data_IF_790300690960
#
_entry.id   IF_790300690960
#
_cell.length_a   1.000
_cell.length_b   1.000
_cell.length_c   1.000
_cell.angle_alpha   90.00
_cell.angle_beta   90.00
_cell.angle_gamma   90.00
#
_symmetry.space_group_name_H-M   'P 1'
#
loop_
_entity.id
_entity.type
_entity.pdbx_description
1 polymer ?
#
# COMPACT_ATOMS: atom_id res chain seq x y z
N UNK A 1 -29.57 37.42 13.55
CA UNK A 1 -28.74 36.40 13.52
C UNK A 1 -28.65 35.83 14.24
N UNK A 2 -28.98 34.49 14.42
CA UNK A 2 -28.57 33.22 15.83
C UNK A 2 -27.07 33.14 15.61
N UNK A 3 -26.25 32.90 16.30
CA UNK A 3 -24.57 32.21 16.33
C UNK A 3 -25.47 30.92 15.61
N UNK A 4 -24.44 30.91 14.68
CA UNK A 4 -24.64 29.38 13.89
C UNK A 4 -23.27 28.40 15.12
N UNK A 5 -24.10 27.97 15.56
CA UNK A 5 -22.82 27.31 16.63
C UNK A 5 -22.44 25.92 16.05
N UNK A 6 -20.97 26.25 16.05
CA UNK A 6 -20.42 25.02 15.43
C UNK A 6 -20.90 23.65 15.88
N UNK A 7 -21.13 22.63 14.80
CA UNK A 7 -21.49 21.13 14.85
C UNK A 7 -20.85 20.63 16.07
N UNK A 8 -21.44 19.71 17.11
CA UNK A 8 -20.92 18.94 17.89
C UNK A 8 -21.52 17.66 18.01
N UNK A 9 -20.30 17.02 18.71
CA UNK A 9 -20.95 15.21 18.71
C UNK A 9 -21.95 14.80 19.44
N UNK A 10 -22.43 15.74 20.32
CA UNK A 10 -23.75 15.76 21.16
C UNK A 10 -24.77 15.52 20.20
N UNK A 11 -25.33 15.89 19.16
CA UNK A 11 -25.98 16.48 18.10
C UNK A 11 -26.28 14.83 17.18
N UNK A 12 -24.99 13.66 17.44
CA UNK A 12 -25.58 13.29 16.69
C UNK A 12 -26.27 11.88 17.90
N UNK A 13 -26.65 12.12 18.73
CA UNK A 13 -27.56 10.85 19.32
C UNK A 13 -26.53 9.88 19.87
N UNK A 14 -25.55 9.90 19.95
CA UNK A 14 -24.78 8.95 20.29
C UNK A 14 -25.24 8.74 21.58
N UNK A 15 -25.08 8.07 22.45
CA UNK A 15 -25.11 7.32 24.14
C UNK A 15 -24.11 7.81 24.69
N UNK A 16 -23.87 8.07 26.05
CA UNK A 16 -23.21 8.76 26.63
C UNK A 16 -21.49 7.85 27.16
N UNK A 17 -21.23 6.63 26.59
CA UNK A 17 -20.56 5.65 26.63
C UNK A 17 -19.52 6.44 25.87
N UNK A 18 -20.04 6.34 24.37
CA UNK A 18 -19.45 6.75 23.18
C UNK A 18 -18.91 8.74 23.07
N UNK A 19 -19.94 9.26 23.79
CA UNK A 19 -19.83 10.62 24.01
C UNK A 19 -18.57 11.38 24.81
N UNK A 20 -18.41 9.96 25.87
CA UNK A 20 -17.10 10.38 26.66
C UNK A 20 -15.62 9.90 26.28
N UNK A 21 -16.36 8.85 25.38
CA UNK A 21 -14.77 8.14 25.32
C UNK A 21 -14.53 9.65 23.83
N UNK A 22 -15.02 9.96 22.79
CA UNK A 22 -15.06 11.05 22.03
C UNK A 22 -14.38 12.00 22.25
N UNK A 23 -14.65 12.94 23.74
CA UNK A 23 -14.52 13.45 24.40
C UNK A 23 -12.99 13.15 25.15
N UNK A 24 -12.56 12.10 25.53
CA UNK A 24 -11.55 11.29 25.97
C UNK A 24 -10.51 11.51 25.07
N UNK A 25 -10.94 11.16 23.72
CA UNK A 25 -9.64 11.30 22.34
C UNK A 25 -9.70 12.26 22.19
N UNK A 26 -10.19 13.61 22.75
CA UNK A 26 -9.81 15.11 22.31
C UNK A 26 -10.31 15.38 21.04
N UNK A 27 -11.68 14.25 20.40
CA UNK A 27 -12.31 15.25 19.34
C UNK A 27 -13.70 15.94 19.92
N UNK A 28 -12.98 17.66 19.55
CA UNK A 28 -13.87 18.99 19.86
C UNK A 28 -15.11 19.16 19.25
N UNK A 29 -14.59 18.52 17.49
CA UNK A 29 -15.74 18.97 16.73
C UNK A 29 -15.79 17.92 15.37
N UNK A 30 -17.23 17.45 15.34
CA UNK A 30 -17.08 16.91 13.51
C UNK A 30 -16.38 17.33 12.54
N UNK A 31 -15.61 16.49 12.26
CA UNK A 31 -15.04 17.03 10.92
C UNK A 31 -16.32 16.80 9.85
N UNK A 32 -16.14 17.52 8.85
CA UNK A 32 -17.13 17.48 7.65
C UNK A 32 -17.92 15.92 6.83
N UNK A 33 -16.92 14.92 6.74
CA UNK A 33 -17.43 13.45 6.56
C UNK A 33 -17.92 12.64 7.88
N UNK A 34 -17.44 13.16 8.88
CA UNK A 34 -18.55 12.66 10.42
C UNK A 34 -20.19 13.44 10.61
N UNK A 35 -19.95 14.27 9.85
CA UNK A 35 -21.46 15.24 9.98
C UNK A 35 -22.12 14.79 8.86
N UNK A 36 -21.69 14.75 7.89
CA UNK A 36 -22.73 14.37 7.25
C UNK A 36 -22.75 12.71 6.98
N UNK A 37 -21.86 11.81 7.62
CA UNK A 37 -22.66 9.90 7.29
C UNK A 37 -22.78 9.48 8.59
N UNK A 38 -22.19 10.25 10.16
CA UNK A 38 -22.87 9.51 11.47
C UNK A 38 -24.42 9.88 11.49
N UNK A 39 -24.99 10.62 10.92
CA UNK A 39 -26.34 10.95 11.12
C UNK A 39 -27.28 10.08 10.07
N UNK A 40 -26.78 9.71 8.88
CA UNK A 40 -26.98 9.08 8.16
C UNK A 40 -26.84 7.26 8.44
N UNK A 41 -25.58 6.60 8.75
CA UNK A 41 -25.47 5.53 9.43
C UNK A 41 -25.75 5.50 10.43
N UNK A 42 -27.03 6.21 11.47
CA UNK A 42 -27.81 5.86 12.41
C UNK A 42 -28.75 5.51 12.16
N UNK A 43 -29.47 6.34 11.22
CA UNK A 43 -30.89 6.33 10.36
C UNK A 43 -31.01 4.71 9.33
N UNK A 44 -29.71 4.13 9.49
CA UNK A 44 -29.34 2.70 8.99
C UNK A 44 -29.63 2.67 7.12
N UNK A 45 -29.05 3.96 6.59
CA UNK A 45 -28.85 4.36 5.20
C UNK A 45 -27.62 3.43 4.79
N UNK A 46 -27.77 3.03 3.69
CA UNK A 46 -26.32 2.40 3.18
C UNK A 46 -25.33 3.80 2.81
N UNK A 47 -24.34 4.14 2.82
CA UNK A 47 -23.59 4.92 2.53
C UNK A 47 -22.64 4.44 1.33
N UNK A 48 -21.83 5.27 0.90
CA UNK A 48 -21.36 5.86 0.01
C UNK A 48 -20.22 7.07 -0.41
N UNK A 49 -19.49 6.46 0.77
CA UNK A 49 -18.43 7.97 1.18
C UNK A 49 -17.18 8.17 0.55
N UNK A 50 -17.02 9.22 -0.42
CA UNK A 50 -16.07 9.73 -1.00
C UNK A 50 -15.19 10.20 -0.23
N UNK A 51 -14.10 9.93 0.71
CA UNK A 51 -13.02 10.87 1.19
C UNK A 51 -11.54 10.92 1.30
N UNK A 52 -10.86 11.39 1.10
CA UNK A 52 -8.93 11.59 1.83
C UNK A 52 -8.91 10.54 2.53
N UNK A 53 -7.83 10.09 2.60
CA UNK A 53 -7.34 9.49 4.22
C UNK A 53 -6.71 10.65 5.31
N UNK A 54 -7.27 10.25 6.57
CA UNK A 54 -6.87 11.20 7.31
C UNK A 54 -8.20 12.71 7.85
N UNK A 55 -9.25 12.78 7.35
CA UNK A 55 -10.38 13.20 7.05
C UNK A 55 -11.65 12.70 8.58
N UNK A 56 -10.94 11.74 9.33
CA UNK A 56 -11.83 11.22 10.08
C UNK A 56 -12.91 10.28 9.81
N UNK A 57 -12.95 9.59 8.48
CA UNK A 57 -13.84 8.29 8.02
C UNK A 57 -13.98 7.37 8.92
N UNK A 58 -12.63 6.77 10.04
CA UNK A 58 -13.17 6.02 10.94
C UNK A 58 -13.77 6.19 12.32
N UNK A 59 -13.99 7.26 12.65
CA UNK A 59 -14.44 7.80 13.74
C UNK A 59 -16.12 8.11 12.74
N UNK A 60 -16.22 8.23 11.78
CA UNK A 60 -17.38 8.64 10.59
C UNK A 60 -18.33 7.41 10.59
N UNK A 61 -17.63 6.20 10.49
CA UNK A 61 -18.38 4.76 10.37
C UNK A 61 -18.15 3.91 11.82
N UNK A 62 -17.09 4.52 12.40
CA UNK A 62 -16.97 3.73 13.67
C UNK A 62 -18.07 4.16 14.76
N UNK A 63 -18.42 5.03 15.31
CA UNK A 63 -19.32 5.79 16.18
C UNK A 63 -20.74 5.15 15.92
N UNK A 64 -21.23 5.39 14.97
CA UNK A 64 -22.33 4.16 14.12
C UNK A 64 -22.35 2.92 14.39
N UNK A 65 -21.29 2.55 14.04
CA UNK A 65 -21.14 0.67 14.14
C UNK A 65 -21.34 0.38 15.64
N UNK A 66 -20.51 1.23 15.98
CA UNK A 66 -20.17 1.31 17.61
C UNK A 66 -21.62 1.05 18.57
N UNK A 67 -22.98 2.48 18.18
CA UNK A 67 -23.32 2.44 18.81
C UNK A 67 -24.52 1.61 18.43
N UNK A 68 -24.41 1.04 17.55
CA UNK A 68 -25.14 -0.45 16.84
C UNK A 68 -24.98 -1.84 18.17
N UNK A 69 -24.14 -2.15 17.63
CA UNK A 69 -23.13 -2.80 18.17
C UNK A 69 -23.41 -3.61 20.12
N UNK A 70 -23.78 -1.99 20.08
CA UNK A 70 -24.12 -1.83 22.01
C UNK A 70 -23.38 -2.42 23.16
N UNK A 71 -23.61 -4.19 22.98
CA UNK A 71 -22.68 -4.75 24.51
C UNK A 71 -22.12 -5.87 23.63
N UNK A 72 -21.53 -6.65 24.24
CA UNK A 72 -20.67 -7.96 23.93
C UNK A 72 -21.63 -8.82 24.11
N UNK A 73 -21.86 -9.45 22.52
CA UNK A 73 -23.29 -10.75 22.54
C UNK A 73 -22.63 -12.07 21.66
N UNK A 74 -22.70 -12.90 22.41
CA UNK A 74 -22.35 -14.41 21.52
C UNK A 74 -21.18 -14.37 20.93
N UNK A 75 -20.80 -15.00 20.14
CA UNK A 75 -19.34 -15.51 19.31
C UNK A 75 -18.95 -14.62 18.35
N UNK A 76 -20.52 -14.91 17.68
CA UNK A 76 -19.64 -14.37 16.24
C UNK A 76 -19.76 -12.87 16.11
N UNK A 77 -19.12 -12.22 15.24
CA UNK A 77 -19.11 -10.85 14.90
C UNK A 77 -20.76 -10.40 14.50
N UNK A 78 -20.89 -9.25 14.62
CA UNK A 78 -22.23 -8.62 14.33
C UNK A 78 -21.47 -7.27 13.10
N UNK A 79 -20.10 -6.92 13.22
CA UNK A 79 -20.14 -5.88 12.36
C UNK A 79 -18.59 -6.48 11.42
N UNK A 80 -18.48 -6.17 10.65
CA UNK A 80 -17.05 -6.50 9.89
C UNK A 80 -16.73 -5.04 8.97
N UNK A 81 -15.75 -4.67 9.29
CA UNK A 81 -14.66 -3.66 8.66
C UNK A 81 -13.22 -4.74 8.02
N UNK A 82 -13.79 -4.68 6.42
CA UNK A 82 -12.21 -4.50 5.74
C UNK A 82 -11.61 -3.69 5.29
N UNK A 83 -10.38 -3.90 5.27
CA UNK A 83 -9.12 -3.03 5.10
C UNK A 83 -7.88 -3.67 4.03
N UNK A 84 -7.59 -3.12 3.13
CA UNK A 84 -6.40 -3.33 2.13
C UNK A 84 -5.48 -4.14 2.88
N UNK A 85 -4.91 -3.70 3.73
CA UNK A 85 -3.70 -3.52 4.48
C UNK A 85 -3.39 -3.79 6.43
N UNK A 86 -2.43 -4.63 6.71
CA UNK A 86 -2.58 -5.48 8.20
C UNK A 86 -2.55 -3.68 8.89
N UNK A 87 -1.44 -3.01 8.60
CA UNK A 87 -1.76 -1.78 8.92
C UNK A 87 -2.61 -1.19 9.20
N UNK A 88 -3.47 -0.73 7.79
CA UNK A 88 -4.75 -0.12 8.24
C UNK A 88 -5.66 -1.31 9.09
N UNK A 89 -5.60 -2.34 9.07
CA UNK A 89 -7.02 -3.06 10.03
C UNK A 89 -6.05 -2.86 11.65
N UNK A 90 -4.71 -2.74 11.69
CA UNK A 90 -4.57 -2.68 13.17
C UNK A 90 -4.82 -1.53 13.58
N UNK A 91 -4.71 -0.05 12.90
CA UNK A 91 -5.20 1.03 12.81
C UNK A 91 -6.24 1.60 13.52
N UNK A 92 -7.25 0.89 12.55
CA UNK A 92 -8.65 0.54 12.88
C UNK A 92 -9.33 0.14 13.92
N UNK A 93 -8.27 -1.35 14.54
CA UNK A 93 -8.43 -1.65 15.79
C UNK A 93 -8.32 -0.93 16.65
N UNK A 94 -6.95 -0.33 16.37
CA UNK A 94 -6.78 0.60 17.78
C UNK A 94 -8.08 1.74 17.98
N UNK A 95 -8.23 2.42 16.96
CA UNK A 95 -9.13 3.90 16.85
C UNK A 95 -10.49 3.23 17.31
N UNK A 96 -10.79 2.11 16.87
CA UNK A 96 -12.27 1.75 17.73
C UNK A 96 -11.91 0.91 19.09
N UNK A 97 -11.22 0.57 19.40
CA UNK A 97 -11.04 0.12 20.89
C UNK A 97 -11.13 1.31 21.74
N UNK A 98 -10.45 2.65 21.43
CA UNK A 98 -10.34 3.81 21.86
C UNK A 98 -11.46 4.84 22.06
N UNK A 99 -12.65 4.76 21.15
CA UNK A 99 -13.60 5.07 21.21
C UNK A 99 -14.63 3.91 21.65
N UNK A 100 -14.56 2.63 21.94
CA UNK A 100 -15.08 1.65 22.90
C UNK A 100 -14.63 1.50 24.38
N UNK A 101 -13.55 2.47 24.86
CA UNK A 101 -13.31 2.16 26.16
C UNK A 101 -14.51 1.91 27.16
N UNK A 102 -15.41 2.49 26.82
CA UNK A 102 -16.47 2.53 28.25
C UNK A 102 -17.23 0.93 27.78
N UNK A 103 -17.14 0.74 26.85
CA UNK A 103 -17.84 -0.26 26.86
C UNK A 103 -17.47 -2.02 26.61
N UNK A 104 -18.23 -2.90 26.55
CA UNK A 104 -17.77 -4.66 26.77
C UNK A 104 -17.54 -4.94 25.38
N UNK A 105 -17.67 -4.43 24.07
CA UNK A 105 -17.27 -4.86 23.11
C UNK A 105 -15.98 -5.16 22.90
N UNK A 106 -16.18 -6.58 22.27
CA UNK A 106 -14.59 -7.54 22.12
C UNK A 106 -14.64 -7.12 20.24
N UNK A 107 -13.47 -6.48 19.94
CA UNK A 107 -12.55 -5.77 19.05
C UNK A 107 -11.51 -6.63 18.83
N UNK A 108 -11.55 -7.30 17.85
CA UNK A 108 -10.42 -7.59 17.12
C UNK A 108 -10.06 -7.44 16.10
N UNK A 109 -8.70 -7.81 14.84
CA UNK A 109 -8.18 -7.13 13.73
C UNK A 109 -7.52 -8.53 13.68
N UNK A 110 -7.88 -9.12 12.34
CA UNK A 110 -7.30 -10.46 11.67
C UNK A 110 -6.58 -9.85 10.22
N UNK A 111 -5.19 -10.47 9.99
CA UNK A 111 -4.60 -9.85 9.08
C UNK A 111 -3.47 -11.04 8.50
N UNK A 112 -3.01 -11.52 7.82
CA UNK A 112 -2.54 -12.10 6.78
C UNK A 112 -0.82 -12.05 7.53
N UNK A 113 -0.14 -12.83 7.48
CA UNK A 113 1.77 -12.30 7.61
C UNK A 113 2.45 -13.11 9.20
N UNK A 114 1.30 -13.64 10.10
CA UNK A 114 1.28 -14.23 11.41
C UNK A 114 0.50 -15.38 10.95
N UNK A 115 1.14 -16.43 12.14
CA UNK A 115 0.11 -18.00 12.06
C UNK A 115 -0.82 -17.94 12.39
N UNK A 116 -2.29 -18.37 11.79
CA UNK A 116 -3.19 -17.77 12.10
C UNK A 116 -4.08 -18.63 13.12
N UNK A 117 -3.16 -19.21 13.94
CA UNK A 117 -3.47 -20.01 15.06
C UNK A 117 -4.20 -19.20 16.26
N UNK A 118 -3.30 -17.92 16.61
CA UNK A 118 -3.90 -17.04 17.98
C UNK A 118 -4.76 -16.47 17.28
N UNK A 119 -5.16 -16.35 16.19
CA UNK A 119 -6.43 -15.18 15.72
C UNK A 119 -7.53 -16.47 15.77
N UNK A 120 -7.42 -17.35 15.66
CA UNK A 120 -8.88 -18.59 15.67
C UNK A 120 -8.76 -18.47 17.13
N UNK A 121 -8.31 -18.67 17.68
CA UNK A 121 -8.64 -18.89 19.14
C UNK A 121 -9.22 -17.59 19.99
N UNK A 122 -8.73 -16.19 19.45
CA UNK A 122 -9.32 -14.90 19.52
C UNK A 122 -10.44 -14.98 18.99
N UNK A 123 -11.15 -15.33 17.93
CA UNK A 123 -12.42 -15.60 17.46
C UNK A 123 -13.11 -16.46 17.95
N UNK A 124 -13.01 -17.50 18.74
CA UNK A 124 -12.99 -18.88 19.33
C UNK A 124 -13.88 -18.24 20.79
N UNK A 125 -13.16 -17.43 21.42
CA UNK A 125 -13.32 -16.59 22.85
C UNK A 125 -14.91 -15.60 22.99
N UNK A 126 -14.88 -15.23 21.35
CA UNK A 126 -16.06 -14.50 20.84
C UNK A 126 -15.68 -12.80 20.40
N UNK A 127 -16.09 -12.54 19.33
CA UNK A 127 -16.00 -11.18 19.00
C UNK A 127 -17.16 -10.22 18.11
N UNK A 128 -17.32 -9.35 18.87
CA UNK A 128 -18.15 -8.50 18.22
C UNK A 128 -17.95 -7.73 17.26
N UNK A 129 -17.13 -7.51 16.64
CA UNK A 129 -16.34 -6.32 15.47
C UNK A 129 -15.13 -6.84 15.21
N UNK A 130 -15.00 -7.54 14.05
CA UNK A 130 -14.30 -8.24 13.48
C UNK A 130 -13.66 -7.03 12.28
N UNK A 131 -12.58 -6.55 12.47
CA UNK A 131 -11.56 -5.60 11.48
C UNK A 131 -10.97 -6.89 10.68
N UNK A 132 -10.59 -7.09 9.09
CA UNK A 132 -9.83 -7.93 8.55
C UNK A 132 -9.71 -7.29 7.02
N UNK A 133 -8.77 -7.94 6.34
CA UNK A 133 -7.72 -8.31 5.57
C UNK A 133 -8.53 -9.19 4.36
N UNK A 134 -8.95 -8.79 3.54
CA UNK A 134 -9.50 -10.04 2.41
C UNK A 134 -9.07 -11.21 2.58
N UNK A 135 -7.97 -11.26 1.91
CA UNK A 135 -7.27 -12.75 1.66
C UNK A 135 -7.24 -13.60 3.44
N UNK A 136 -6.77 -12.81 4.48
CA UNK A 136 -6.99 -13.47 5.85
C UNK A 136 -8.43 -13.84 6.55
N UNK A 137 -9.14 -13.05 5.93
CA UNK A 137 -10.57 -13.69 6.69
C UNK A 137 -10.83 -14.34 5.65
N UNK A 138 -11.28 -14.92 4.62
CA UNK A 138 -11.56 -16.10 3.80
C UNK A 138 -10.55 -16.98 4.06
N UNK A 139 -9.31 -16.63 4.72
CA UNK A 139 -8.34 -18.29 4.96
C UNK A 139 -8.97 -19.01 6.23
N UNK A 140 -9.30 -18.46 6.99
CA UNK A 140 -10.21 -18.25 8.31
C UNK A 140 -11.22 -18.79 8.25
N UNK A 141 -11.94 -18.56 7.01
CA UNK A 141 -13.55 -18.66 7.53
C UNK A 141 -13.43 -20.52 6.11
N UNK A 142 -13.06 -20.19 5.56
CA UNK A 142 -12.83 -21.44 4.49
C UNK A 142 -12.04 -22.70 5.44
N UNK A 143 -11.65 -22.63 6.82
CA UNK A 143 -11.47 -23.30 7.86
C UNK A 143 -12.02 -23.58 8.90
N UNK A 144 -13.60 -23.45 8.72
CA UNK A 144 -14.84 -23.21 9.47
C UNK A 144 -14.54 -22.86 10.51
N UNK A 145 -14.00 -21.37 10.91
CA UNK A 145 -13.37 -21.22 12.53
C UNK A 145 -14.03 -20.11 12.64
N UNK A 146 -14.40 -19.39 11.39
CA UNK A 146 -15.37 -17.81 11.35
C UNK A 146 -16.72 -18.45 11.01
N UNK A 147 -17.81 -17.45 11.69
CA UNK A 147 -18.78 -17.51 11.75
C UNK A 147 -19.45 -16.53 11.56
N UNK A 148 -20.04 -15.94 10.11
CA UNK A 148 -20.07 -14.78 9.65
C UNK A 148 -21.42 -14.28 9.60
N UNK A 149 -22.94 -15.05 10.10
CA UNK A 149 -24.44 -15.16 10.06
C UNK A 149 -24.81 -13.94 10.64
N UNK A 150 -24.50 -13.69 11.34
CA UNK A 150 -25.06 -12.92 12.60
C UNK A 150 -24.56 -11.49 12.40
N UNK A 151 -23.81 -10.57 11.27
CA UNK A 151 -23.60 -9.78 10.62
C UNK A 151 -24.66 -9.17 10.52
N UNK A 152 -24.78 -7.30 11.14
CA UNK A 152 -25.70 -6.41 10.66
C UNK A 152 -24.76 -5.59 9.93
N UNK A 153 -23.63 -5.06 10.10
CA UNK A 153 -22.80 -4.08 9.58
C UNK A 153 -21.53 -4.69 8.67
N UNK A 154 -21.69 -4.16 7.87
CA UNK A 154 -20.62 -4.27 6.46
C UNK A 154 -19.79 -3.24 6.10
N UNK A 155 -18.17 -2.80 6.19
CA UNK A 155 -17.62 -1.79 5.85
C UNK A 155 -16.31 -2.15 4.89
N UNK A 156 -16.39 -1.25 3.72
CA UNK A 156 -15.12 -1.50 2.54
C UNK A 156 -14.24 -0.22 2.91
N UNK A 157 -13.35 -0.54 3.30
CA UNK A 157 -12.77 0.95 3.85
C UNK A 157 -11.35 1.28 2.70
N UNK A 158 -11.45 2.10 2.10
CA UNK A 158 -9.98 2.37 1.53
C UNK A 158 -10.57 1.45 -0.36
N UNK A 159 -11.74 1.51 -0.17
CA UNK A 159 -12.31 0.38 -1.85
C UNK A 159 -11.07 0.53 -3.03
N UNK A 160 -10.58 1.56 -3.09
CA UNK A 160 -10.06 1.78 -4.89
C UNK A 160 -8.70 1.15 -4.66
N UNK A 161 -7.75 1.40 -3.01
CA UNK A 161 -6.74 0.64 -2.78
C UNK A 161 -7.02 -0.95 -2.90
N UNK A 162 -7.86 -1.43 -2.55
CA UNK A 162 -8.07 -2.61 -2.45
C UNK A 162 -8.58 -3.34 -3.63
N UNK A 163 -9.22 -2.84 -4.94
CA UNK A 163 -9.10 -2.91 -6.07
C UNK A 163 -7.69 -3.26 -6.51
N UNK A 164 -6.85 -2.08 -6.46
CA UNK A 164 -5.53 -1.96 -7.15
C UNK A 164 -4.63 -2.76 -6.51
N UNK A 165 -4.81 -3.57 -5.33
CA UNK A 165 -4.23 -4.80 -5.12
C UNK A 165 -4.62 -6.54 -5.30
N UNK A 166 -5.76 -6.02 -6.09
CA UNK A 166 -6.20 -7.27 -6.67
C UNK A 166 -7.31 -8.20 -5.67
N UNK A 167 -7.72 -7.83 -4.97
CA UNK A 167 -9.14 -8.40 -3.80
C UNK A 167 -10.24 -8.43 -4.31
N UNK A 168 -10.36 -7.63 -5.31
CA UNK A 168 -11.72 -7.90 -5.95
C UNK A 168 -12.40 -9.38 -6.30
N UNK A 169 -11.95 -10.42 -6.33
CA UNK A 169 -12.07 -12.05 -6.50
C UNK A 169 -12.37 -12.16 -5.02
N UNK A 170 -11.48 -12.00 -3.66
CA UNK A 170 -12.06 -12.26 -2.18
C UNK A 170 -13.09 -11.40 -1.99
N UNK A 171 -13.15 -10.18 -2.00
CA UNK A 171 -14.50 -9.10 -1.62
C UNK A 171 -15.44 -9.99 -2.18
N UNK A 172 -15.92 -10.33 -3.52
CA UNK A 172 -17.13 -11.13 -4.14
C UNK A 172 -17.35 -12.34 -3.08
N UNK A 173 -16.39 -13.44 -3.11
CA UNK A 173 -16.23 -14.28 -2.12
C UNK A 173 -16.75 -14.01 -0.90
N UNK A 174 -16.34 -12.64 -0.20
CA UNK A 174 -16.96 -12.14 1.34
C UNK A 174 -18.37 -11.88 1.22
N UNK A 175 -18.88 -11.32 -0.24
CA UNK A 175 -20.42 -10.69 -0.24
C UNK A 175 -21.40 -12.48 -0.56
N UNK A 176 -20.45 -13.02 -1.09
CA UNK A 176 -21.43 -14.09 -1.47
C UNK A 176 -22.03 -15.05 0.07
N UNK A 177 -21.35 -15.24 0.85
CA UNK A 177 -21.35 -15.76 2.26
C UNK A 177 -21.89 -14.75 3.83
N UNK A 178 -21.82 -13.98 3.45
CA UNK A 178 -22.25 -12.79 4.62
C UNK A 178 -23.49 -12.49 4.13
N UNK A 179 -24.35 -12.14 5.70
CA UNK A 179 -25.98 -12.07 5.25
C UNK A 179 -26.64 -10.82 4.36
N UNK A 180 -27.99 -11.14 3.40
CA UNK A 180 -27.98 -10.16 2.79
C UNK A 180 -28.42 -8.96 3.26
N UNK A 181 -29.36 -9.18 4.31
CA UNK A 181 -29.81 -8.15 5.21
C UNK A 181 -28.50 -7.58 6.33
N UNK A 182 -28.40 -6.55 5.98
CA UNK A 182 -26.91 -5.55 6.74
C UNK A 182 -27.42 -4.12 6.34
N UNK A 183 -26.30 -3.32 6.76
CA UNK A 183 -26.00 -2.45 6.58
C UNK A 183 -25.06 -2.32 6.04
N UNK A 184 -24.58 -1.49 4.93
CA UNK A 184 -23.32 -1.94 4.07
C UNK A 184 -22.74 0.34 3.84
N UNK A 185 -21.16 -0.09 4.09
CA UNK A 185 -20.34 1.45 3.57
C UNK A 185 -19.38 0.64 3.01
N UNK A 186 -19.60 1.65 1.96
CA UNK A 186 -18.05 1.97 1.21
C UNK A 186 -17.46 3.35 1.52
N UNK A 187 -16.05 3.21 1.72
CA UNK A 187 -15.42 4.28 2.12
C UNK A 187 -14.77 4.03 0.98
N UNK A 188 -13.85 5.37 -0.10
CA UNK A 188 -12.92 5.22 -1.09
C UNK A 188 -12.43 6.55 -1.01
N UNK A 189 -10.94 7.01 -1.59
CA UNK A 189 -10.91 8.44 -1.97
C UNK A 189 -10.94 8.71 -3.49
N UNK A 190 -10.70 7.75 -4.16
CA UNK A 190 -11.10 7.69 -5.64
C UNK A 190 -12.40 6.92 -6.01
N UNK A 191 -13.20 7.50 -7.01
CA UNK A 191 -14.21 6.50 -7.71
C UNK A 191 -13.78 5.91 -9.26
N UNK A 192 -13.08 4.91 -9.20
CA UNK A 192 -12.37 4.45 -10.96
C UNK A 192 -13.64 3.41 -11.15
N UNK A 193 -13.91 3.14 -12.54
CA UNK A 193 -14.90 2.51 -12.70
C UNK A 193 -14.98 1.31 -11.81
N UNK A 194 -13.87 0.36 -11.66
CA UNK A 194 -13.99 -0.83 -10.66
C UNK A 194 -14.91 -0.50 -9.04
N UNK A 195 -14.45 0.67 -8.84
CA UNK A 195 -14.66 0.81 -7.64
C UNK A 195 -16.55 1.23 -7.50
N UNK A 196 -16.77 1.69 -8.65
CA UNK A 196 -18.21 2.18 -9.04
C UNK A 196 -19.11 0.73 -9.47
N UNK A 197 -18.25 -0.21 -10.38
CA UNK A 197 -19.13 -1.14 -10.15
C UNK A 197 -19.06 -2.02 -9.28
N UNK A 198 -18.20 -2.01 -8.17
CA UNK A 198 -18.24 -2.81 -6.99
C UNK A 198 -19.32 -2.28 -5.63
N UNK A 199 -19.44 -0.93 -5.80
CA UNK A 199 -20.52 -0.34 -4.85
C UNK A 199 -21.97 -0.61 -5.60
N UNK A 200 -22.18 -0.48 -7.17
CA UNK A 200 -23.00 -1.44 -7.41
C UNK A 200 -23.86 -2.75 -7.02
N UNK A 201 -22.98 -3.28 -7.11
CA UNK A 201 -22.81 -4.84 -6.46
C UNK A 201 -23.03 -5.37 -5.21
N UNK A 202 -23.14 -4.26 -4.57
CA UNK A 202 -23.56 -4.55 -2.63
C UNK A 202 -24.09 -3.25 -1.59
N UNK A 203 -24.31 -2.47 -1.92
CA UNK A 203 -25.12 -1.12 -1.76
C UNK A 203 -26.49 -0.88 -2.30
N UNK A 204 -27.42 -0.92 -0.93
CA UNK A 204 -28.78 -0.82 -1.61
C UNK A 204 -29.14 0.69 -0.94
N UNK A 205 -29.33 1.20 -2.32
CA UNK A 205 -30.21 2.63 -2.24
C UNK A 205 -28.84 4.02 -1.49
N UNK A 206 -27.32 3.87 -1.78
CA UNK A 206 -26.75 4.22 -0.84
C UNK A 206 -27.02 6.20 -0.75
N UNK A 207 -26.37 6.34 0.31
CA UNK A 207 -26.62 8.16 -0.16
C UNK A 207 -25.21 8.51 -0.25
N UNK A 208 -25.08 8.86 -1.25
CA UNK A 208 -23.56 9.12 -1.56
C UNK A 208 -23.10 10.66 -1.05
N UNK A 209 -22.12 10.64 0.27
CA UNK A 209 -21.17 11.42 0.86
C UNK A 209 -20.09 12.13 0.13
N UNK A 210 -19.87 13.12 -0.27
CA UNK A 210 -18.74 13.48 -0.92
C UNK A 210 -17.96 14.41 -0.54
N UNK A 211 -16.65 14.73 0.43
CA UNK A 211 -15.88 15.80 1.15
C UNK A 211 -15.09 15.61 0.18
N UNK A 212 -15.52 16.76 -0.73
CA UNK A 212 -13.73 17.37 -1.49
C UNK A 212 -12.94 17.43 -0.62
N UNK A 213 -11.70 16.81 -0.97
CA UNK A 213 -10.70 17.59 0.11
C UNK A 213 -10.70 18.98 0.06
N UNK A 214 -10.66 19.32 1.40
CA UNK A 214 -10.35 20.92 1.29
C UNK A 214 -9.31 21.29 0.05
N UNK A 215 -9.04 22.00 -0.28
CA UNK A 215 -8.65 22.77 -1.86
C UNK A 215 -7.31 23.30 -1.14
N UNK A 216 -7.26 23.04 0.24
CA UNK A 216 -6.31 23.49 1.13
C UNK A 216 -5.29 22.08 1.49
N UNK A 217 -5.55 21.15 1.17
CA UNK A 217 -4.37 19.73 1.09
C UNK A 217 -3.21 19.82 0.36
N UNK A 218 -3.58 20.61 -1.37
CA UNK A 218 -2.32 21.07 -2.22
C UNK A 218 -1.99 22.21 -1.51
N UNK A 219 -2.90 23.01 -0.98
CA UNK A 219 -2.29 24.56 -0.88
C UNK A 219 -1.82 24.72 0.45
N UNK A 220 -1.78 23.74 1.67
CA UNK A 220 -1.17 23.91 2.62
C UNK A 220 0.42 23.31 2.56
N UNK A 221 0.51 22.23 1.24
CA UNK A 221 2.18 21.83 1.44
C UNK A 221 2.38 22.26 0.11
N UNK A 222 4.26 23.00 0.63
CA UNK A 222 4.62 23.28 -0.56
C UNK A 222 5.20 22.41 -1.37
N UNK A 223 5.34 22.12 -2.84
CA UNK A 223 5.31 21.44 -3.39
C UNK A 223 6.30 21.74 -4.50
N UNK A 224 7.25 21.29 -4.72
CA UNK A 224 8.26 21.44 -5.97
C UNK A 224 9.12 20.36 -6.45
N UNK A 225 9.61 20.45 -7.38
CA UNK A 225 10.39 19.12 -8.50
C UNK A 225 11.67 19.60 -8.63
N UNK A 226 12.71 18.24 -8.85
CA UNK A 226 13.64 18.63 -9.00
C UNK A 226 13.78 17.29 -10.56
N UNK A 227 14.68 18.28 -11.45
CA UNK A 227 14.75 17.32 -12.64
C UNK A 227 16.30 16.84 -12.26
N UNK A 228 16.03 15.00 -12.42
CA UNK A 228 17.70 14.76 -11.96
C UNK A 228 17.75 13.44 -12.87
N UNK A 229 18.86 13.76 -13.90
CA UNK A 229 18.66 12.43 -15.03
C UNK A 229 18.77 10.95 -14.67
N UNK A 230 18.90 10.86 -13.17
CA UNK A 230 19.42 9.33 -13.11
C UNK A 230 19.79 9.16 -11.57
N UNK A 231 19.54 7.96 -10.94
CA UNK A 231 19.16 7.46 -9.54
C UNK A 231 20.72 8.02 -8.76
N UNK A 232 21.87 7.99 -9.69
CA UNK A 232 23.05 8.72 -8.77
C UNK A 232 22.78 9.87 -8.34
N UNK A 233 22.42 10.65 -9.36
CA UNK A 233 22.20 12.44 -9.34
C UNK A 233 20.97 12.28 -8.27
N UNK A 234 19.81 11.85 -8.25
CA UNK A 234 19.00 11.86 -7.04
C UNK A 234 19.26 11.45 -5.96
N UNK A 235 20.51 10.71 -5.73
CA UNK A 235 21.17 10.34 -4.80
C UNK A 235 22.15 11.60 -4.35
N UNK A 236 22.83 12.12 -5.05
CA UNK A 236 23.32 13.38 -4.74
C UNK A 236 22.59 14.64 -4.36
N UNK A 237 21.52 14.65 -5.23
CA UNK A 237 20.34 15.65 -4.79
C UNK A 237 19.98 15.87 -3.22
N UNK A 238 19.44 14.01 -2.90
CA UNK A 238 19.20 13.79 -1.84
C UNK A 238 20.10 14.63 -0.41
N UNK A 239 21.09 14.21 -1.13
CA UNK A 239 22.61 14.60 -0.01
C UNK A 239 22.22 15.73 0.58
N UNK A 240 22.51 16.69 -0.40
CA UNK A 240 22.71 17.85 -0.50
C UNK A 240 21.46 18.74 0.44
N UNK A 241 19.98 18.04 -0.21
CA UNK A 241 19.03 18.88 0.30
C UNK A 241 18.84 18.30 2.08
N UNK A 242 19.10 16.96 2.42
CA UNK A 242 19.60 16.52 3.55
C UNK A 242 20.52 17.77 4.74
N UNK A 243 21.46 17.60 3.64
CA UNK A 243 22.76 18.60 4.66
C UNK A 243 22.10 20.02 4.50
N UNK A 244 21.63 20.63 3.51
CA UNK A 244 20.85 21.97 3.59
C UNK A 244 19.85 22.47 4.45
N UNK A 245 19.06 21.40 4.58
CA UNK A 245 17.68 21.68 5.42
C UNK A 245 17.61 20.72 6.59
N UNK A 246 19.09 20.56 7.26
CA UNK A 246 18.77 19.65 8.69
C UNK A 246 17.97 20.08 9.31
N UNK A 247 17.86 21.55 10.12
CA UNK A 247 16.90 21.72 11.01
C UNK A 247 15.32 21.86 10.63
N UNK A 248 14.76 22.01 9.44
CA UNK A 248 13.68 21.37 9.12
C UNK A 248 13.44 20.26 9.10
N UNK A 249 13.77 19.25 8.42
CA UNK A 249 13.75 17.97 7.41
C UNK A 249 13.83 17.13 8.97
N UNK A 250 12.56 17.41 10.08
CA UNK A 250 12.77 16.44 11.01
C UNK A 250 12.21 15.26 11.00
N UNK A 251 11.36 14.96 10.31
CA UNK A 251 11.18 13.83 9.98
C UNK A 251 10.06 13.75 8.33
N UNK A 252 11.18 12.99 8.07
CA UNK A 252 11.21 12.42 6.37
C UNK A 252 10.17 11.83 5.57
N UNK A 253 9.56 11.27 5.34
CA UNK A 253 9.00 10.18 4.25
C UNK A 253 9.66 10.59 3.06
N UNK A 254 10.46 8.96 2.58
CA UNK A 254 10.66 8.94 1.40
C UNK A 254 10.07 8.39 0.29
N UNK A 255 9.36 8.32 -0.68
CA UNK A 255 8.88 7.11 -1.48
C UNK A 255 9.58 6.74 -2.57
N UNK A 256 9.95 5.49 -3.03
CA UNK A 256 10.54 4.88 -3.72
C UNK A 256 9.23 4.06 -4.56
N UNK A 257 9.64 4.24 -6.06
CA UNK A 257 9.08 2.84 -6.89
C UNK A 257 9.03 1.85 -6.68
N UNK A 258 10.15 0.89 -6.75
CA UNK A 258 10.81 -0.44 -6.17
C UNK A 258 11.53 -0.48 -4.74
N UNK A 259 11.08 -1.55 -4.56
CA UNK A 259 12.33 -1.93 -3.17
C UNK A 259 13.74 -2.40 -3.17
N UNK A 260 14.43 -2.19 -4.47
CA UNK A 260 15.96 -2.05 -4.81
C UNK A 260 16.16 -0.34 -4.32
N UNK A 261 15.27 0.47 -5.18
CA UNK A 261 15.56 2.18 -4.61
C UNK A 261 15.44 2.19 -3.51
N UNK A 262 14.30 1.62 -2.69
CA UNK A 262 14.22 1.72 -1.24
C UNK A 262 15.29 1.15 -0.61
N UNK A 263 16.34 0.07 -0.59
CA UNK A 263 17.18 -0.58 0.06
C UNK A 263 18.22 -0.02 0.12
N UNK A 264 18.34 0.79 -1.44
CA UNK A 264 19.35 1.79 -2.22
C UNK A 264 19.76 2.75 -1.42
N UNK A 265 18.59 3.42 -1.01
CA UNK A 265 18.12 4.85 -0.47
C UNK A 265 18.45 4.41 1.36
N UNK A 266 17.89 3.64 1.62
CA UNK A 266 17.71 3.22 3.36
C UNK A 266 19.34 3.36 3.56
N UNK A 267 20.13 2.21 2.48
CA UNK A 267 21.42 2.42 2.71
C UNK A 267 22.44 3.36 2.71
N UNK A 268 22.12 4.28 1.60
CA UNK A 268 22.90 5.92 1.98
C UNK A 268 22.55 6.32 2.63
N UNK A 269 20.89 6.37 3.47
CA UNK A 269 20.69 7.29 4.70
C UNK A 269 21.64 6.84 6.09
N UNK A 270 21.56 5.11 6.22
CA UNK A 270 22.12 4.93 7.09
C UNK A 270 23.78 5.26 7.43
N UNK A 271 24.50 5.24 6.01
CA UNK A 271 26.16 6.24 5.77
C UNK A 271 26.39 7.51 6.68
N UNK A 272 24.61 8.37 6.35
CA UNK A 272 25.22 9.72 6.80
C UNK A 272 24.15 10.13 7.52
N UNK A 273 22.80 9.31 8.11
CA UNK A 273 22.98 9.75 9.35
C UNK A 273 22.97 9.28 10.68
N UNK A 274 22.81 9.91 11.76
CA UNK A 274 23.21 9.06 13.35
C UNK A 274 22.39 7.35 12.94
N UNK A 275 23.08 6.59 13.88
CA UNK A 275 23.00 5.26 13.86
C UNK A 275 21.31 5.10 14.69
N UNK A 276 20.51 4.42 13.89
CA UNK A 276 18.75 4.13 13.90
C UNK A 276 18.19 5.02 13.61
N UNK A 277 18.55 6.36 13.26
CA UNK A 277 17.71 7.31 12.40
C UNK A 277 17.36 7.36 11.11
N UNK A 278 17.58 5.95 10.54
CA UNK A 278 17.14 5.35 9.50
C UNK A 278 16.31 4.04 9.41
N UNK A 279 14.77 3.93 8.97
CA UNK A 279 14.62 2.42 8.76
C UNK A 279 13.77 2.30 7.25
N UNK A 280 13.66 1.57 6.79
CA UNK A 280 13.01 0.93 5.48
C UNK A 280 11.85 -0.04 5.61
N UNK A 281 11.17 0.23 4.68
CA UNK A 281 9.60 -0.36 4.68
C UNK A 281 9.20 -1.06 3.57
N UNK A 282 9.24 -2.02 3.25
CA UNK A 282 8.65 -2.43 1.57
C UNK A 282 8.02 -4.15 1.58
N UNK A 283 7.76 -4.92 0.42
CA UNK A 283 7.42 -6.14 0.92
C UNK A 283 7.94 -7.32 1.33
N UNK A 284 8.87 -6.63 0.90
CA UNK A 284 10.41 -8.23 1.28
C UNK A 284 10.79 -7.77 3.00
N UNK A 285 10.41 -6.64 3.32
CA UNK A 285 10.71 -6.77 4.81
C UNK A 285 9.96 -7.55 6.17
N UNK A 286 9.88 -8.69 6.64
CA UNK A 286 8.98 -9.10 7.85
C UNK A 286 8.08 -8.52 8.48
N UNK A 287 6.77 -8.66 8.31
CA UNK A 287 6.11 -7.94 9.25
C UNK A 287 6.36 -7.50 10.44
N UNK A 288 6.71 -7.83 11.03
CA UNK A 288 7.38 -7.58 12.43
C UNK A 288 8.18 -6.08 12.46
N UNK A 289 8.96 -6.58 11.38
CA UNK A 289 9.85 -5.34 11.06
C UNK A 289 9.43 -3.70 10.81
N UNK A 290 8.19 -4.45 10.04
CA UNK A 290 7.19 -3.21 9.32
C UNK A 290 6.80 -2.17 10.50
N UNK A 291 6.16 -3.14 11.37
CA UNK A 291 5.19 -2.87 12.55
C UNK A 291 6.55 -1.62 13.63
N UNK A 292 7.55 -2.61 13.73
CA UNK A 292 8.88 -1.84 14.58
C UNK A 292 8.68 -0.64 14.25
N UNK A 293 9.06 -0.42 12.59
CA UNK A 293 9.89 0.46 11.92
C UNK A 293 8.90 1.71 12.04
N UNK A 294 7.05 1.37 11.90
CA UNK A 294 6.13 1.98 11.77
C UNK A 294 6.09 2.69 13.52
N UNK A 295 6.18 2.02 14.46
CA UNK A 295 6.23 2.37 15.68
C UNK A 295 7.30 3.58 16.55
N UNK A 296 8.44 3.23 15.85
CA UNK A 296 9.95 3.51 15.52
C UNK A 296 9.36 5.40 15.24
N UNK A 297 8.65 5.06 13.86
CA UNK A 297 8.92 6.47 13.22
C UNK A 297 7.91 7.14 14.00
N UNK A 298 6.83 6.62 14.44
CA UNK A 298 5.42 7.61 14.88
C UNK A 298 5.66 8.01 16.48
N UNK A 299 6.51 6.99 17.15
CA UNK A 299 7.34 7.91 18.67
C UNK A 299 8.36 8.73 18.37
N UNK A 300 9.07 9.23 16.86
CA UNK A 300 9.80 10.07 16.64
C UNK A 300 11.44 9.57 17.11
N UNK A 301 11.77 8.30 17.17
CA UNK A 301 13.15 7.61 17.24
C UNK A 301 13.51 7.37 15.89
N UNK A 302 12.84 7.92 14.89
CA UNK A 302 13.48 7.83 13.91
C UNK A 302 13.10 8.65 12.72
N UNK A 303 14.34 9.55 12.09
CA UNK A 303 13.86 10.46 10.95
C UNK A 303 13.43 10.56 10.10
N UNK A 304 14.27 9.13 9.42
CA UNK A 304 14.22 9.30 7.68
C UNK A 304 13.29 7.23 7.52
N UNK A 305 12.05 7.79 7.05
CA UNK A 305 11.13 6.56 7.00
C UNK A 305 11.27 6.35 5.28
N UNK A 306 12.11 5.25 4.61
CA UNK A 306 12.26 4.91 3.13
C UNK A 306 10.54 3.91 2.61
N UNK A 307 10.38 4.25 2.43
CA UNK A 307 9.04 3.51 1.89
C UNK A 307 8.50 3.27 0.46
N UNK A 308 8.19 1.92 -0.25
CA UNK A 308 7.35 2.08 -1.22
C UNK A 308 5.70 1.98 -1.19
N UNK A 309 5.17 2.72 -2.00
CA UNK A 309 3.76 2.42 -1.91
C UNK A 309 2.82 1.90 -1.44
N UNK A 310 3.16 0.72 -1.63
CA UNK A 310 2.22 -0.32 -1.16
C UNK A 310 2.56 -0.83 0.53
N UNK A 311 3.46 -0.38 0.69
CA UNK A 311 4.25 -0.66 2.27
C UNK A 311 3.76 0.24 2.87
N UNK A 312 3.79 1.82 2.39
CA UNK A 312 3.43 3.12 3.12
C UNK A 312 1.72 3.54 2.78
N UNK A 313 1.05 2.49 2.05
CA UNK A 313 -0.18 2.66 2.15
C UNK A 313 -1.01 2.21 3.61
N UNK A 314 -2.06 3.78 4.01
CA UNK A 314 -2.59 3.26 5.46
C UNK A 314 -1.61 4.02 6.67
N UNK A 315 -0.81 4.27 6.37
CA UNK A 315 0.45 4.94 7.59
C UNK A 315 -0.47 6.17 7.54
N UNK A 316 -0.65 5.92 9.01
CA UNK A 316 -0.80 7.22 9.44
C UNK A 316 -0.02 8.32 10.87
N UNK A 317 0.87 9.05 10.30
CA UNK A 317 1.72 9.02 10.70
C UNK A 317 1.45 10.87 10.77
N UNK A 318 1.25 11.19 12.40
CA UNK A 318 0.94 12.87 12.56
C UNK A 318 2.58 13.26 12.34
N UNK A 319 3.08 14.70 12.16
CA UNK A 319 4.03 15.40 12.32
C UNK A 319 4.94 15.09 11.32
N UNK A 320 4.54 14.84 10.07
CA UNK A 320 5.52 14.96 8.63
C UNK A 320 6.07 15.79 8.58
N UNK A 321 7.23 16.14 8.62
CA UNK A 321 7.57 17.40 7.75
C UNK A 321 7.99 17.28 6.64
N UNK A 322 8.29 16.38 6.12
CA UNK A 322 8.59 16.62 4.27
C UNK A 322 8.26 15.15 3.94
N UNK A 323 7.92 15.32 2.52
CA UNK A 323 7.88 13.99 1.79
C UNK A 323 8.59 14.41 0.76
N UNK A 324 9.35 13.42 0.50
CA UNK A 324 10.60 13.17 -0.55
C UNK A 324 9.65 12.14 -1.70
N UNK A 325 9.36 12.17 -2.96
CA UNK A 325 9.31 11.23 -3.71
C UNK A 325 10.27 10.97 -4.76
N UNK A 326 11.30 10.59 -3.96
CA UNK A 326 12.05 9.93 -4.54
C UNK A 326 12.17 9.38 -5.87
N UNK A 327 11.18 8.74 -6.49
CA UNK A 327 10.84 8.05 -7.65
C UNK A 327 9.24 9.00 -8.24
N UNK A 328 8.91 8.85 -8.86
CA UNK A 328 7.60 9.67 -9.16
C UNK A 328 6.30 8.47 -9.36
N UNK A 329 4.87 8.52 -8.74
CA UNK A 329 4.32 7.21 -9.01
C UNK A 329 3.84 6.99 -10.11
N UNK A 330 3.71 6.01 -10.54
CA UNK A 330 2.74 5.47 -11.78
C UNK A 330 1.59 5.42 -11.78
N UNK A 331 1.27 5.55 -10.48
CA UNK A 331 -0.54 5.93 -10.22
C UNK A 331 -0.51 7.22 -9.29
N UNK A 332 -1.40 8.26 -10.27
CA UNK A 332 -1.35 9.68 -10.36
C UNK A 332 -1.97 9.71 -8.93
N UNK A 333 -2.93 9.03 -8.45
CA UNK A 333 -3.65 9.26 -7.13
C UNK A 333 -2.88 8.89 -5.82
N UNK A 334 -1.91 7.97 -6.13
CA UNK A 334 -0.98 7.64 -5.32
C UNK A 334 0.18 8.95 -4.81
N UNK A 335 0.27 9.90 -5.70
CA UNK A 335 0.84 11.09 -5.41
C UNK A 335 0.29 12.37 -4.22
N UNK A 336 -0.98 12.35 -4.75
CA UNK A 336 -1.70 12.92 -3.69
C UNK A 336 -2.02 12.27 -2.00
N UNK A 337 -1.66 10.82 -1.92
CA UNK A 337 -1.99 10.37 -1.11
C UNK A 337 -0.06 9.87 -0.15
N UNK A 338 0.42 10.33 -1.00
CA UNK A 338 1.53 10.47 -0.43
C UNK A 338 1.95 12.00 0.00
N UNK A 339 1.66 12.81 -0.51
CA UNK A 339 1.82 14.61 -0.20
C UNK A 339 0.92 14.77 0.75
N UNK A 340 -0.40 13.75 1.35
CA UNK A 340 -0.94 13.77 2.20
C UNK A 340 -0.61 13.26 3.36
N UNK A 341 0.59 13.32 3.28
CA UNK A 341 1.19 12.50 4.61
C UNK A 341 1.83 13.77 5.60
N UNK A 342 1.87 14.72 5.18
CA UNK A 342 2.46 16.06 5.78
C UNK A 342 1.54 17.06 5.09
N UNK A 343 1.39 18.48 5.70
CA UNK A 343 0.69 19.43 5.38
C UNK A 343 -0.88 19.34 6.51
N UNK A 344 -1.41 18.30 7.20
CA UNK A 344 -1.74 17.80 8.01
C UNK A 344 -2.12 19.04 9.26
N UNK A 345 -3.38 19.15 10.51
CA UNK A 345 -3.95 19.27 11.45
C UNK A 345 -3.23 21.15 11.30
N UNK A 346 -3.46 22.18 10.48
CA UNK A 346 -3.02 23.08 10.68
C UNK A 346 -1.12 23.28 10.34
N UNK A 347 -0.20 22.64 10.31
CA UNK A 347 0.82 22.15 9.82
C UNK A 347 0.82 22.22 8.44
N UNK A 348 2.21 23.38 8.51
CA UNK A 348 2.91 23.61 6.97
C UNK A 348 3.29 21.94 6.85
N UNK A 349 3.46 21.94 5.64
CA UNK A 349 4.35 21.00 4.78
C UNK A 349 4.90 21.08 3.76
N UNK A 350 6.17 20.39 3.17
CA UNK A 350 6.67 20.20 2.67
C UNK A 350 6.86 19.18 1.85
N UNK A 351 6.38 18.99 0.17
CA UNK A 351 6.58 18.08 -0.85
C UNK A 351 8.08 17.99 -1.94
N UNK A 352 8.57 17.33 -1.84
CA UNK A 352 10.33 17.24 -2.87
C UNK A 352 9.90 16.21 -3.64
N UNK A 353 9.80 16.57 -4.94
CA UNK A 353 9.94 15.34 -6.23
C UNK A 353 11.41 15.35 -6.46
N UNK A 354 11.56 14.23 -7.04
CA UNK A 354 12.60 14.23 -8.19
C UNK A 354 12.13 13.56 -9.00
N UNK A 355 11.97 13.93 -10.48
CA UNK A 355 11.86 13.22 -11.60
C UNK A 355 12.92 13.24 -12.78
N UNK A 356 13.07 11.74 -13.62
CA UNK A 356 13.67 12.12 -14.60
C UNK A 356 13.03 11.97 -16.38
N UNK A 357 13.85 11.95 -16.95
CA UNK A 357 12.93 12.33 -18.03
C UNK A 357 11.61 11.82 -18.78
N UNK A 358 11.74 10.42 -18.38
CA UNK A 358 10.50 9.59 -18.62
C UNK A 358 9.40 9.77 -17.86
N UNK A 359 9.80 10.17 -16.10
CA UNK A 359 8.87 10.67 -15.45
C UNK A 359 8.28 11.78 -15.77
N UNK A 360 8.89 12.24 -16.45
CA UNK A 360 8.14 13.69 -16.58
C UNK A 360 7.08 14.03 -16.80
N UNK A 361 6.45 13.29 -17.78
CA UNK A 361 5.38 12.86 -18.60
C UNK A 361 4.10 12.68 -17.28
N UNK A 362 4.69 11.86 -16.13
CA UNK A 362 3.83 11.62 -15.01
C UNK A 362 3.60 12.94 -14.30
N UNK A 363 4.20 13.88 -14.25
CA UNK A 363 4.12 14.78 -13.37
C UNK A 363 3.05 15.69 -14.03
N UNK A 364 3.20 15.86 -15.83
CA UNK A 364 2.13 16.88 -16.41
C UNK A 364 0.79 15.94 -15.63
N UNK A 365 0.53 14.97 -15.81
CA UNK A 365 -0.89 14.42 -15.55
C UNK A 365 -1.28 14.57 -13.98
N UNK A 366 -0.53 14.40 -12.93
CA UNK A 366 -0.42 15.02 -11.66
C UNK A 366 -0.75 15.82 -11.29
N UNK A 367 -0.16 16.61 -12.25
CA UNK A 367 -0.84 18.23 -12.17
C UNK A 367 -2.14 18.60 -12.73
N UNK A 368 -2.64 17.98 -14.08
CA UNK A 368 -4.11 17.83 -13.87
C UNK A 368 -4.84 17.55 -12.98
N UNK A 369 -4.41 16.57 -12.02
CA UNK A 369 -5.38 15.83 -10.84
C UNK A 369 -5.15 16.70 -9.81
N UNK A 370 -4.43 17.34 -9.59
CA UNK A 370 -4.34 17.89 -8.45
C UNK A 370 -4.74 20.05 -8.49
N UNK A 371 -4.88 20.26 -9.97
CA UNK A 371 -5.18 21.18 -10.44
C UNK A 371 -4.18 22.20 -10.16
N UNK A 372 -3.08 22.30 -9.94
CA UNK A 372 -1.87 23.04 -9.34
C UNK A 372 -0.88 22.59 -10.34
N UNK A 373 0.21 23.68 -10.62
CA UNK A 373 1.48 23.73 -10.94
C UNK A 373 2.19 23.24 -9.86
N UNK A 374 3.09 22.60 -10.13
CA UNK A 374 4.13 21.72 -9.66
C UNK A 374 5.53 22.61 -9.90
N UNK A 375 5.97 23.76 -8.80
CA UNK A 375 7.27 24.41 -9.00
C UNK A 375 8.70 23.43 -9.09
N UNK A 376 8.92 23.60 -10.84
CA UNK A 376 10.22 23.04 -11.18
C UNK A 376 11.43 23.79 -10.72
N UNK A 377 12.08 23.57 -9.83
CA UNK A 377 13.57 23.88 -9.58
C UNK A 377 14.57 23.48 -10.54
N UNK A 378 15.86 24.12 -10.69
CA UNK A 378 16.83 24.17 -11.12
C UNK A 378 17.12 23.11 -9.89
N UNK A 379 18.17 22.45 -10.81
CA UNK A 379 19.30 21.67 -9.92
C UNK A 379 20.67 22.28 -8.69
N UNK A 380 20.78 22.71 -7.93
CA UNK A 380 21.93 23.27 -7.22
C UNK A 380 23.09 23.18 -7.75
N UNK A 381 24.07 24.17 -8.07
CA UNK A 381 25.27 24.08 -8.54
C UNK A 381 26.53 22.81 -7.75
N UNK A 382 25.94 22.93 -6.73
CA UNK A 382 26.82 21.89 -5.96
C UNK A 382 26.49 20.48 -5.94
N UNK A 383 25.55 20.21 -6.51
CA UNK A 383 24.98 18.81 -6.56
C UNK A 383 25.90 18.00 -8.63
N UNK A 384 26.56 17.14 -8.08
CA UNK A 384 27.57 16.27 -8.89
C UNK A 384 26.43 15.44 -9.99
N UNK A 385 25.86 16.26 -10.93
CA UNK A 385 25.47 15.87 -11.92
C UNK A 385 26.15 14.43 -12.54
N UNK A 386 25.71 13.40 -12.51
CA UNK A 386 26.54 11.58 -12.68
C UNK A 386 26.33 11.32 -14.33
N UNK A 387 26.64 10.44 -14.65
CA UNK A 387 26.61 9.96 -16.17
C UNK A 387 25.62 8.77 -16.16
N UNK A 388 24.23 8.71 -17.06
CA UNK A 388 23.38 7.91 -16.77
C UNK A 388 24.07 6.56 -17.54
N UNK A 389 24.18 5.42 -16.69
CA UNK A 389 24.55 4.56 -17.11
C UNK A 389 23.79 3.70 -18.39
N UNK A 390 24.26 2.75 -19.13
CA UNK A 390 23.19 2.30 -19.51
C UNK A 390 21.90 1.82 -20.19
N UNK A 391 22.25 0.76 -18.57
CA UNK A 391 21.18 -0.04 -18.42
C UNK A 391 19.99 0.96 -17.76
N UNK A 392 20.27 2.13 -17.40
CA UNK A 392 19.01 2.73 -16.78
C UNK A 392 18.52 3.58 -18.16
N UNK A 393 19.66 4.30 -18.81
CA UNK A 393 18.92 4.62 -20.22
C UNK A 393 18.16 3.78 -20.85
N UNK A 394 18.27 2.56 -21.00
CA UNK A 394 17.90 1.13 -21.87
C UNK A 394 16.10 1.49 -20.94
N UNK A 395 16.01 1.34 -19.84
CA UNK A 395 14.82 1.43 -18.97
C UNK A 395 14.10 2.72 -19.07
N UNK A 396 14.66 3.66 -19.42
CA UNK A 396 14.01 5.09 -19.50
C UNK A 396 13.24 5.15 -20.97
N UNK A 397 14.80 4.34 -22.15
CA UNK A 397 13.89 4.68 -23.45
C UNK A 397 12.43 3.19 -23.58
N UNK A 398 12.12 2.23 -22.73
CA UNK A 398 11.56 1.38 -22.41
C UNK A 398 10.13 2.13 -22.33
N UNK A 399 10.38 2.74 -20.92
CA UNK A 399 8.88 3.47 -20.66
C UNK A 399 8.38 4.66 -21.33
N UNK A 400 9.09 5.31 -22.36
CA UNK A 400 8.89 5.89 -23.22
C UNK A 400 8.17 5.56 -24.45
N UNK A 401 8.98 3.86 -24.84
CA UNK A 401 8.41 3.83 -26.01
C UNK A 401 7.24 3.35 -26.01
N UNK A 402 6.80 2.29 -24.55
CA UNK A 402 5.83 1.63 -23.83
C UNK A 402 4.56 2.91 -24.32
N UNK A 403 4.44 3.89 -23.58
CA UNK A 403 3.60 4.67 -23.44
C UNK A 403 3.42 5.23 -25.05
N UNK A 404 4.52 5.51 -25.79
CA UNK A 404 4.27 6.13 -27.23
C UNK A 404 3.24 4.99 -27.91
N UNK A 405 3.89 4.15 -27.74
CA UNK A 405 2.02 2.80 -28.00
C UNK A 405 0.94 2.84 -27.29
N UNK A 406 0.94 3.42 -26.53
CA UNK A 406 -0.53 3.60 -25.85
C UNK A 406 -1.29 4.46 -26.51
N UNK A 407 -0.47 5.88 -27.01
CA UNK A 407 -0.63 6.77 -27.56
C UNK A 407 -1.20 7.36 -29.06
N UNK A 408 -0.29 6.23 -29.20
CA UNK A 408 -0.16 5.87 -31.11
C UNK A 408 0.32 3.99 -30.96
N UNK A 409 -0.68 3.68 -31.55
CA UNK A 409 -0.89 1.89 -31.73
C UNK A 409 -0.19 1.78 -32.70
N UNK A 410 0.13 2.99 -33.98
CA UNK A 410 0.96 2.81 -35.10
C UNK A 410 2.59 2.63 -34.39
N UNK A 411 3.24 3.17 -33.79
CA UNK A 411 4.25 3.76 -33.35
C UNK A 411 4.99 2.07 -32.99
N UNK A 412 5.74 1.56 -33.98
CA UNK A 412 6.98 0.47 -33.33
C UNK A 412 8.07 0.53 -32.87
N UNK A 413 8.50 1.52 -31.85
CA UNK A 413 9.72 1.95 -31.08
C UNK A 413 10.69 2.70 -31.51
N UNK A 414 11.23 3.35 -30.64
CA UNK A 414 12.69 3.74 -31.21
C UNK A 414 13.98 2.99 -30.74
N UNK A 415 13.22 2.77 -29.42
CA UNK A 415 14.26 2.22 -28.69
C UNK A 415 14.83 0.35 -28.84
N UNK A 416 15.26 0.48 -30.38
CA UNK A 416 15.57 -0.80 -30.47
C UNK A 416 16.55 -1.55 -29.59
N UNK A 417 15.79 -2.91 -28.64
CA UNK A 417 16.98 -3.84 -28.17
C UNK A 417 18.37 -4.38 -29.03
N UNK A 418 19.48 -4.01 -28.78
CA UNK A 418 20.31 -4.98 -29.72
C UNK A 418 20.14 -5.60 -29.57
N UNK A 419 19.50 -6.25 -30.78
CA UNK A 419 19.10 -7.61 -31.31
C UNK A 419 20.83 -7.97 -31.24
N UNK A 420 21.65 -8.67 -30.60
CA UNK A 420 22.84 -9.34 -30.76
C UNK A 420 22.88 -9.63 -32.03
N UNK A 421 23.23 -9.60 -33.03
CA UNK A 421 23.02 -9.89 -34.20
C UNK A 421 23.81 -11.25 -34.39
N UNK A 422 23.24 -12.39 -34.32
CA UNK A 422 23.32 -14.06 -34.08
C UNK A 422 23.64 -14.31 -35.53
N UNK A 423 24.61 -14.39 -36.02
CA UNK A 423 25.18 -14.64 -37.43
C UNK A 423 23.99 -16.12 -37.67
N UNK A 424 23.76 -16.29 -39.20
CA UNK A 424 23.04 -17.29 -39.49
C UNK A 424 23.70 -18.26 -39.11
N UNK A 425 23.24 -19.26 -38.52
CA UNK A 425 23.22 -20.64 -38.23
C UNK A 425 24.35 -20.66 -36.74
N UNK A 426 23.96 -19.66 -36.18
CA UNK A 426 24.25 -20.20 -34.54
C UNK A 426 23.00 -20.90 -33.51
N UNK A 427 23.07 -21.96 -32.95
CA UNK A 427 22.49 -22.43 -32.53
C UNK A 427 22.07 -21.68 -30.83
N UNK A 428 20.78 -21.07 -30.13
CA UNK A 428 21.30 -20.72 -29.07
C UNK A 428 20.80 -22.07 -28.53
N UNK A 429 20.97 -21.78 -26.95
CA UNK A 429 20.69 -23.35 -26.26
C UNK A 429 19.31 -22.53 -25.24
N UNK A 430 18.48 -23.01 -25.20
CA UNK A 430 17.12 -22.79 -24.69
C UNK A 430 17.01 -22.59 -23.45
N UNK A 431 17.74 -23.00 -22.68
CA UNK A 431 18.02 -23.11 -21.14
C UNK A 431 18.95 -22.05 -20.74
N UNK A 432 19.93 -21.39 -21.21
CA UNK A 432 20.87 -20.29 -21.02
C UNK A 432 20.86 -19.17 -21.75
N UNK A 433 20.26 -19.01 -22.93
CA UNK A 433 20.03 -18.15 -23.40
C UNK A 433 21.30 -17.52 -24.65
N UNK A 434 22.47 -18.46 -24.81
CA UNK A 434 23.86 -18.21 -25.00
C UNK A 434 24.04 -19.11 -25.86
N UNK A 435 24.68 -18.40 -26.99
CA UNK A 435 25.68 -19.43 -28.18
C UNK A 435 25.66 -20.36 -27.73
N UNK A 436 25.76 -21.22 -28.78
CA UNK A 436 26.11 -23.08 -28.10
C UNK A 436 27.75 -22.99 -29.14
N UNK A 437 28.82 -22.74 -28.82
CA UNK A 437 30.35 -22.89 -28.78
C UNK A 437 30.42 -24.51 -29.20
N UNK A 438 30.78 -24.44 -30.62
CA UNK A 438 30.71 -25.64 -30.79
C UNK A 438 32.42 -25.69 -30.96
N UNK A 439 32.25 -26.89 -29.48
CA UNK A 439 34.22 -27.17 -28.93
C UNK A 439 34.94 -27.13 -30.32
N UNK A 440 36.11 -27.15 -30.40
CA UNK A 440 37.16 -27.19 -31.36
C UNK A 440 37.02 -29.05 -31.62
N UNK A 441 36.97 -29.30 -32.76
CA UNK A 441 37.15 -30.89 -32.38
C UNK A 441 38.79 -31.07 -32.75
N UNK A 442 39.05 -31.66 -31.33
CA UNK A 442 40.52 -32.33 -31.27
C UNK A 442 40.87 -33.01 -32.05
N UNK A 443 41.13 -32.79 -33.58
CA UNK A 443 41.94 -33.81 -34.85
C UNK A 443 42.66 -35.10 -33.58
N UNK A 444 42.56 -35.91 -33.18
CA UNK A 444 43.13 -37.36 -33.43
C UNK A 444 43.53 -38.62 -34.14
N UNK A 445 44.32 -37.96 -34.54
CA UNK A 445 44.97 -38.92 -35.65
C UNK A 445 45.13 -40.38 -35.30
N UNK A 446 44.67 -41.73 -36.03
CA UNK A 446 45.08 -42.71 -36.07
C UNK A 446 45.51 -43.61 -34.98
N UNK A 447 44.83 -44.57 -34.27
CA UNK A 447 45.26 -46.12 -34.23
C UNK A 447 43.99 -47.29 -34.28
N UNK A 448 44.40 -47.89 -34.95
CA UNK A 448 44.56 -49.64 -35.61
C UNK A 448 43.19 -50.30 -34.54
N UNK A 449 42.42 -51.16 -35.02
CA UNK A 449 41.89 -52.21 -35.20
C UNK A 449 42.23 -52.96 -34.29
N UNK A 450 41.80 -53.58 -32.84
CA UNK A 450 41.74 -54.89 -33.04
C UNK A 450 40.54 -55.78 -32.70
N UNK A 451 39.82 -56.94 -32.90
CA UNK A 451 39.16 -57.88 -32.93
C UNK A 451 38.88 -58.41 -31.75
N UNK A 452 38.30 -58.66 -30.95
CA UNK A 452 37.91 -59.99 -29.94
C UNK A 452 36.44 -59.98 -29.11
N UNK A 453 35.82 -60.85 -29.86
CA UNK A 453 34.86 -62.02 -29.17
C UNK A 453 34.25 -62.21 -27.87
N UNK A 454 33.04 -62.05 -27.68
CA UNK A 454 31.96 -62.80 -27.02
C UNK A 454 32.13 -62.84 -25.72
N UNK A 455 30.78 -62.82 -24.70
CA UNK A 455 30.77 -63.41 -23.55
C UNK A 455 29.04 -62.60 -22.85
N UNK A 456 28.10 -63.55 -23.11
CA UNK A 456 26.61 -63.69 -22.73
C UNK A 456 26.75 -63.60 -21.41
N UNK A 457 26.21 -62.96 -20.69
CA UNK A 457 24.97 -63.75 -19.43
C UNK A 457 24.27 -62.78 -19.03
N UNK A 458 23.16 -62.90 -18.65
CA UNK A 458 21.86 -62.08 -17.51
C UNK A 458 22.02 -63.17 -16.87
N UNK A 459 20.83 -63.16 -15.52
CA UNK A 459 20.44 -62.50 -14.88
C UNK A 459 20.66 -62.39 -13.44
N UNK A 460 20.48 -61.60 -12.56
CA UNK A 460 20.42 -62.12 -11.08
C UNK A 460 19.20 -60.61 -10.53
N UNK A 461 18.52 -60.89 -9.72
CA UNK A 461 17.36 -60.35 -9.01
C UNK A 461 17.98 -61.45 -7.50
N UNK A 462 17.06 -59.68 -6.46
CA UNK A 462 16.98 -59.77 -4.97
C UNK A 462 17.41 -58.58 -4.59
N UNK A 463 16.86 -57.70 -3.98
CA UNK A 463 15.38 -58.23 -2.56
C UNK A 463 15.70 -57.16 -1.36
N UNK A 464 14.88 -56.33 -1.57
CA UNK A 464 14.10 -55.93 0.05
C UNK A 464 15.23 -56.16 1.27
N UNK A 465 15.43 -54.71 1.95
CA UNK A 465 15.34 -54.85 3.26
C UNK A 465 15.12 -53.62 4.01
N UNK A 466 14.14 -53.42 4.65
CA UNK A 466 13.27 -52.26 5.93
C UNK A 466 14.08 -52.34 7.04
N UNK A 467 14.45 -51.17 7.68
CA UNK A 467 14.23 -50.84 8.90
C UNK A 467 13.87 -49.89 9.76
N UNK A 468 13.26 -49.31 9.73
CA UNK A 468 12.22 -49.05 10.83
C UNK A 468 13.38 -48.54 12.37
N UNK A 469 13.25 -47.48 12.81
CA UNK A 469 13.01 -46.67 14.14
C UNK A 469 14.94 -46.38 14.84
N UNK A 470 14.77 -45.04 14.74
CA UNK A 470 14.25 -44.24 16.54
C UNK A 470 13.62 -42.63 16.50
#
# INVERSE_FOLDING_TARGET
MEPITAPSFNDFKLNNQLLSAVAAAGFTEPTPVQQQTIPLLLAGHDVLGIAQTGTGKTAAFGLPLLMKAKYAQGSNPRALVLAPTRELAIQIETHLKALAVNTDLRIFAIYGGLGPKTQIETIAAGVDVLIATPGRLMEIYLKGALVLRDLKTFVLDEADKMMDMGFMPQIRRILEVIPRKRQNVLFSATMPERVTLLSEEFLEFPVRVEVSPPAKTASTVTQVLYQAPNLLTKINLLDFLLHRDTDTMTRVLLFTRTKEHADQVAHFLERKAPAGEVRVIHGNKGQNARINSMDAFRAGQVRYLVATDVAARGIDVPQVTHVINFDVPLVHDDYVHRIGRTGRALHTGAAITFANEAEMVHIGEIEQLINQPIAVLPLPAEVVVEDTPFEEQQQMGRELDERRRKLDPTFQGAFHEKKEWIKPGVTIDKRTGKPFQEGKKKSTKGAKANVGKKGSSAPGVKAIKARKRR
#
